data_IF_468108567140
#
_entry.id   IF_468108567140
#
_cell.length_a   1.000
_cell.length_b   1.000
_cell.length_c   1.000
_cell.angle_alpha   90.00
_cell.angle_beta   90.00
_cell.angle_gamma   90.00
#
_symmetry.space_group_name_H-M   'P 1'
#
loop_
_entity.id
_entity.type
_entity.pdbx_description
1 polymer ?
#
# COMPACT_ATOMS: atom_id res chain seq x y z
N UNK A 1 3.99 -10.74 -2.60
CA UNK A 1 2.13 -10.73 -1.44
C UNK A 1 2.57 -9.93 -0.52
N UNK A 2 1.62 -9.11 -0.18
CA UNK A 2 1.67 -8.25 1.23
C UNK A 2 0.59 -8.84 1.98
N UNK A 3 1.10 -9.61 2.87
CA UNK A 3 0.09 -10.18 3.36
C UNK A 3 0.50 -10.77 5.03
N UNK A 4 -0.17 -10.79 5.89
CA UNK A 4 0.57 -11.52 7.50
C UNK A 4 -0.30 -11.34 8.37
N UNK A 5 0.41 -11.35 9.66
CA UNK A 5 -0.27 -11.10 11.23
C UNK A 5 0.79 -9.80 11.21
N UNK A 6 -0.18 -8.64 11.87
CA UNK A 6 0.57 -8.02 11.95
C UNK A 6 1.31 -7.69 13.91
N UNK A 7 2.12 -6.96 13.76
CA UNK A 7 2.89 -7.21 15.16
C UNK A 7 3.46 -5.70 14.80
N UNK A 8 3.93 -5.02 15.65
CA UNK A 8 4.05 -3.68 16.52
C UNK A 8 5.13 -3.73 17.52
N UNK A 9 5.86 -2.77 17.05
CA UNK A 9 7.23 -2.42 17.77
C UNK A 9 7.41 -1.40 18.41
N UNK A 10 7.00 -1.89 20.12
CA UNK A 10 6.53 -1.54 21.04
C UNK A 10 7.44 -1.43 22.63
N UNK A 11 8.10 -0.35 23.26
CA UNK A 11 8.64 -0.79 24.29
C UNK A 11 10.26 -1.92 24.35
N UNK A 12 10.66 -1.43 23.11
CA UNK A 12 11.55 -2.25 22.87
C UNK A 12 11.52 -3.36 22.17
N UNK A 13 10.17 -4.02 22.26
CA UNK A 13 10.10 -5.04 21.74
C UNK A 13 8.35 -5.69 20.56
N UNK A 14 9.02 -6.90 19.94
CA UNK A 14 7.90 -6.88 18.86
C UNK A 14 6.41 -7.68 19.71
N UNK A 15 5.46 -7.51 19.28
CA UNK A 15 4.41 -8.03 19.90
C UNK A 15 2.95 -7.64 19.08
N UNK A 16 1.73 -8.43 19.45
CA UNK A 16 0.95 -8.45 18.29
C UNK A 16 -0.75 -7.53 18.25
N UNK A 17 -1.23 -7.64 17.81
CA UNK A 17 -2.71 -6.70 17.86
C UNK A 17 -3.57 -7.90 17.43
N UNK A 18 -4.70 -7.74 18.32
CA UNK A 18 -6.00 -8.78 19.25
C UNK A 18 -6.68 -7.92 17.96
N UNK A 19 -7.74 -8.75 17.57
CA UNK A 19 -8.91 -8.78 16.41
C UNK A 19 -9.86 -8.40 16.72
N UNK A 20 -10.01 -7.88 18.12
CA UNK A 20 -11.18 -7.45 18.24
C UNK A 20 -11.02 -5.78 17.99
N UNK A 21 -12.50 -5.31 17.19
CA UNK A 21 -12.87 -4.47 16.78
C UNK A 21 -11.78 -4.24 15.26
N UNK A 22 -11.22 -5.54 15.21
CA UNK A 22 -9.97 -5.13 14.01
C UNK A 22 -10.74 -5.21 12.78
N UNK A 23 -10.84 -4.28 11.76
CA UNK A 23 -11.73 -4.26 10.61
C UNK A 23 -10.86 -3.52 9.49
N UNK A 24 -11.64 -3.40 8.28
CA UNK A 24 -11.23 -3.07 6.73
C UNK A 24 -10.61 -1.33 6.96
N UNK A 25 -10.61 -0.67 7.87
CA UNK A 25 -9.96 0.48 8.15
C UNK A 25 -8.58 0.25 9.19
N UNK A 26 -8.67 -0.57 9.52
CA UNK A 26 -7.52 -0.80 10.54
C UNK A 26 -6.22 -1.82 9.61
N UNK A 27 -6.83 -2.30 9.06
CA UNK A 27 -5.84 -2.98 7.75
C UNK A 27 -5.38 -1.99 7.20
N UNK A 28 -6.73 -1.20 6.34
CA UNK A 28 -6.33 -0.04 5.63
C UNK A 28 -5.38 1.29 5.53
N UNK A 29 -5.11 1.19 7.20
CA UNK A 29 -3.72 2.40 7.93
C UNK A 29 -2.64 1.49 7.79
N UNK A 30 -2.74 0.02 8.02
CA UNK A 30 -1.75 -0.72 7.94
C UNK A 30 -0.98 -1.17 6.57
N UNK A 31 -1.76 -1.45 5.87
CA UNK A 31 -1.41 -1.17 4.42
C UNK A 31 -0.61 -0.55 3.74
N UNK A 32 -1.40 1.10 4.17
CA UNK A 32 -0.78 2.31 3.36
C UNK A 32 0.71 2.61 4.52
N UNK A 33 0.85 2.26 5.79
CA UNK A 33 1.66 2.34 6.62
C UNK A 33 3.00 1.79 5.82
N UNK A 34 3.16 0.35 5.38
CA UNK A 34 3.92 -0.31 5.06
C UNK A 34 4.11 -0.46 3.48
N UNK A 35 3.32 0.66 2.54
CA UNK A 35 3.23 0.86 1.17
C UNK A 35 2.67 -0.32 0.49
N UNK A 36 2.26 -1.01 0.72
CA UNK A 36 1.71 -2.17 0.05
C UNK A 36 0.43 -2.11 -0.33
N UNK A 37 -0.19 -0.55 -0.36
CA UNK A 37 -1.33 -0.38 -1.95
C UNK A 37 -2.50 -0.11 -0.19
N UNK A 38 -3.68 -0.77 -0.65
CA UNK A 38 -5.16 -0.89 -0.03
C UNK A 38 -5.36 -2.03 0.12
N UNK A 39 -6.07 -2.23 1.87
CA UNK A 39 -6.78 -3.32 2.37
C UNK A 39 -7.51 -4.36 1.57
N UNK A 40 -7.20 -5.80 1.14
CA UNK A 40 -8.27 -6.16 0.67
C UNK A 40 -9.21 -7.21 1.57
N UNK A 41 -8.54 -7.42 2.44
CA UNK A 41 -8.83 -8.24 3.81
C UNK A 41 -8.06 -7.82 5.26
N UNK A 42 -8.97 -7.65 6.45
CA UNK A 42 -8.57 -7.90 7.72
C UNK A 42 -8.67 -8.90 8.33
N UNK A 43 -8.34 -9.86 7.78
CA UNK A 43 -8.34 -11.17 8.77
C UNK A 43 -8.07 -11.25 10.74
N UNK A 44 -8.48 -11.67 11.54
CA UNK A 44 -8.42 -11.92 12.63
C UNK A 44 -7.96 -13.22 13.02
N UNK A 45 -8.57 -14.05 14.39
CA UNK A 45 -8.47 -15.54 15.02
C UNK A 45 -7.07 -16.06 14.30
N UNK A 46 -6.05 -15.30 14.53
CA UNK A 46 -4.64 -15.87 14.11
C UNK A 46 -4.65 -16.60 12.57
N UNK A 47 -5.09 -16.06 11.50
CA UNK A 47 -5.14 -17.24 10.58
C UNK A 47 -3.92 -16.95 9.52
N UNK A 48 -2.86 -16.57 10.30
CA UNK A 48 -1.31 -16.48 9.39
C UNK A 48 -0.60 -17.09 10.79
N UNK A 49 -1.17 -17.61 11.67
CA UNK A 49 -0.37 -18.70 12.60
C UNK A 49 -0.97 -17.66 13.91
N UNK A 50 -0.26 -17.92 15.06
CA UNK A 50 -0.52 -17.32 16.36
C UNK A 50 0.92 -16.90 16.36
N UNK A 51 0.65 -15.50 17.15
CA UNK A 51 2.56 -15.10 17.67
C UNK A 51 2.79 -15.28 18.87
N UNK A 52 3.81 -14.75 19.77
CA UNK A 52 4.25 -15.21 20.66
C UNK A 52 4.86 -13.94 21.71
N UNK A 53 4.41 -13.44 22.55
CA UNK A 53 5.35 -12.78 23.64
C UNK A 53 4.08 -11.42 24.09
N UNK A 54 4.32 -10.27 24.18
CA UNK A 54 3.18 -9.21 24.34
C UNK A 54 1.88 -9.00 23.20
N UNK A 55 0.68 -9.02 23.51
CA UNK A 55 -0.37 -8.02 22.77
C UNK A 55 -0.60 -6.74 22.85
N UNK A 56 -0.06 -6.03 22.06
CA UNK A 56 0.50 -4.41 22.67
C UNK A 56 -0.87 -4.06 22.03
N UNK A 57 -1.57 -3.94 20.92
CA UNK A 57 -2.82 -3.05 20.60
C UNK A 57 -4.22 -4.56 20.92
N UNK A 58 -5.24 -3.84 21.57
CA UNK A 58 -6.56 -4.09 21.38
C UNK A 58 -7.37 -3.06 20.98
N UNK A 59 -8.58 -3.16 21.07
CA UNK A 59 -9.93 -2.20 20.39
C UNK A 59 -8.93 -1.26 19.44
N UNK A 60 -8.69 -1.48 18.39
CA UNK A 60 -8.01 -0.84 17.23
C UNK A 60 -9.07 -0.52 16.28
N UNK A 61 -9.78 0.79 16.71
CA UNK A 61 -10.23 1.31 15.99
C UNK A 61 -10.19 2.51 14.59
N UNK A 62 -10.23 2.78 13.86
CA UNK A 62 -9.71 3.41 12.86
C UNK A 62 -10.72 4.00 12.10
N UNK A 63 -10.00 5.44 11.60
CA UNK A 63 -11.39 5.98 10.25
C UNK A 63 -10.75 5.08 9.21
N UNK A 64 -9.52 4.75 9.28
CA UNK A 64 -8.83 4.44 7.53
C UNK A 64 -7.83 5.45 7.05
N UNK A 65 -7.83 7.25 7.83
CA UNK A 65 -7.08 8.16 7.35
C UNK A 65 -5.86 8.20 8.36
N UNK A 66 -5.51 7.47 9.19
CA UNK A 66 -4.11 7.64 10.32
C UNK A 66 -3.11 7.00 9.29
N UNK A 67 -2.02 7.83 9.77
CA UNK A 67 -0.56 7.61 8.78
C UNK A 67 -0.13 6.24 10.19
N UNK A 68 -0.21 6.25 10.93
CA UNK A 68 -0.45 4.20 11.77
C UNK A 68 -1.36 4.09 12.65
N UNK A 69 -1.41 3.06 13.04
CA UNK A 69 -2.22 2.49 14.32
C UNK A 69 -1.79 2.79 15.29
N UNK A 70 -0.66 3.24 15.45
CA UNK A 70 -0.62 4.32 17.27
C UNK A 70 -1.88 5.64 17.11
N UNK A 71 -2.25 5.97 15.84
CA UNK A 71 -2.82 7.61 15.95
C UNK A 71 -4.47 7.23 15.95
N UNK A 72 -4.63 5.43 15.79
CA UNK A 72 -6.16 5.56 15.94
C UNK A 72 -6.78 5.24 17.36
N UNK A 73 -7.95 5.08 17.71
CA UNK A 73 -8.59 4.98 19.04
C UNK A 73 -8.28 3.74 19.44
N UNK A 74 -7.71 3.46 20.85
CA UNK A 74 -6.90 2.40 21.15
C UNK A 74 -7.34 1.96 22.31
N UNK A 75 -7.47 0.97 22.92
CA UNK A 75 -7.44 0.50 24.35
C UNK A 75 -5.53 1.16 24.98
N UNK A 76 -5.48 0.76 26.09
CA UNK A 76 -4.15 1.05 26.74
C UNK A 76 -3.20 0.10 26.39
N UNK A 77 -1.88 0.39 26.07
CA UNK A 77 -0.91 -0.47 25.04
C UNK A 77 -1.08 -1.70 26.28
N UNK A 78 -0.76 -2.44 25.82
CA UNK A 78 -0.52 -4.01 26.35
C UNK A 78 -1.63 -4.21 27.05
N UNK A 79 -2.25 -3.34 27.88
CA UNK A 79 -3.53 -3.32 28.26
C UNK A 79 -5.29 -4.33 26.89
N UNK A 80 -4.89 -5.74 27.36
CA UNK A 80 -6.30 -6.51 26.78
C UNK A 80 -6.65 -7.64 27.42
N UNK A 81 -7.52 -8.26 26.74
CA UNK A 81 -8.54 -9.58 26.73
C UNK A 81 -8.31 -10.37 26.24
N UNK A 82 -7.69 -10.44 25.17
CA UNK A 82 -6.83 -11.12 24.42
C UNK A 82 -5.90 -12.59 24.22
N UNK A 83 -5.73 -13.87 23.59
CA UNK A 83 -5.02 -14.95 23.08
C UNK A 83 -4.29 -14.60 21.97
N UNK A 84 -3.16 -15.45 21.94
CA UNK A 84 -2.64 -15.29 20.73
C UNK A 84 -3.63 -15.81 19.59
N UNK A 85 -4.47 -16.95 19.85
CA UNK A 85 -5.42 -17.25 18.95
C UNK A 85 -6.34 -16.33 18.68
N UNK A 86 -6.38 -14.62 19.12
CA UNK A 86 -6.89 -13.76 18.04
C UNK A 86 -5.84 -12.85 17.89
N UNK A 87 -5.07 -12.87 16.97
CA UNK A 87 -3.79 -11.64 16.79
C UNK A 87 -4.63 -11.77 15.26
N UNK A 88 -4.49 -10.76 14.98
CA UNK A 88 -5.38 -9.63 14.05
C UNK A 88 -3.91 -9.97 12.63
N UNK A 89 -4.35 -9.82 11.77
CA UNK A 89 -3.42 -10.01 10.29
C UNK A 89 -4.20 -8.73 9.20
N UNK A 90 -3.54 -9.12 7.69
CA UNK A 90 -3.83 -8.21 6.53
C UNK A 90 -3.49 -8.76 5.53
N UNK A 91 -4.57 -8.62 4.19
CA UNK A 91 -3.94 -8.76 3.29
C UNK A 91 -4.17 -7.83 2.69
N UNK A 92 -3.38 -7.00 1.69
CA UNK A 92 -2.95 -6.08 0.48
C UNK A 92 -2.93 -6.30 -0.46
N UNK A 93 -3.29 -5.30 -1.21
CA UNK A 93 -2.84 -5.41 -2.76
C UNK A 93 -1.56 -5.61 -3.46
N UNK A 94 -0.76 -5.60 -2.40
CA UNK A 94 1.02 -6.14 -2.89
C UNK A 94 0.93 -5.15 -4.41
N UNK A 95 0.47 -3.11 -4.32
CA UNK A 95 0.69 -2.67 -5.44
C UNK A 95 1.80 -1.61 -4.44
N UNK A 96 2.56 -1.16 -4.82
CA UNK A 96 3.12 0.22 -4.51
C UNK A 96 2.48 1.52 -3.96
N UNK A 97 2.09 1.96 -2.95
CA UNK A 97 1.68 2.96 -2.71
C UNK A 97 2.36 4.13 -3.29
N UNK A 98 3.00 4.46 -4.14
CA UNK A 98 3.94 5.81 -4.72
C UNK A 98 3.64 6.96 -3.82
N UNK A 99 4.65 7.15 -2.81
CA UNK A 99 4.42 8.16 -2.03
C UNK A 99 4.02 9.43 -3.11
N UNK A 100 2.89 10.29 -3.32
CA UNK A 100 2.40 11.03 -4.34
C UNK A 100 3.75 12.13 -3.93
N UNK A 101 3.87 12.45 -5.29
CA UNK A 101 4.22 12.89 -6.36
C UNK A 101 5.05 11.92 -7.15
N UNK A 102 4.43 10.33 -7.45
CA UNK A 102 5.67 9.59 -8.34
C UNK A 102 4.77 8.63 -9.04
N UNK A 103 3.37 8.78 -8.94
CA UNK A 103 2.69 8.38 -9.69
C UNK A 103 2.70 8.58 -11.53
N UNK A 104 3.04 8.05 -12.11
CA UNK A 104 3.10 8.12 -13.49
C UNK A 104 1.78 8.67 -14.29
N UNK A 105 1.84 9.83 -14.40
CA UNK A 105 0.76 10.59 -14.31
C UNK A 105 -0.17 9.95 -15.70
N UNK A 106 -1.32 9.94 -15.50
CA UNK A 106 -2.30 9.71 -16.24
C UNK A 106 -1.66 10.71 -17.95
N UNK A 107 -1.57 10.19 -19.44
CA UNK A 107 -1.15 10.62 -20.47
C UNK A 107 -2.08 11.58 -20.64
N UNK A 108 -1.25 12.90 -20.58
CA UNK A 108 -2.02 13.91 -21.07
C UNK A 108 -2.61 14.19 -22.26
N UNK A 109 -4.07 14.85 -22.49
CA UNK A 109 -4.84 14.24 -23.63
C UNK A 109 -4.41 15.41 -24.92
N UNK A 110 -4.13 14.60 -25.96
CA UNK A 110 -3.87 15.54 -27.22
C UNK A 110 -4.61 16.54 -27.55
N UNK A 111 -3.92 17.79 -26.94
CA UNK A 111 -4.00 18.81 -27.10
C UNK A 111 -4.12 20.00 -26.06
N UNK A 112 -3.43 19.62 -24.85
CA UNK A 112 -3.13 20.04 -23.64
C UNK A 112 -1.73 20.01 -23.26
N UNK A 113 -0.87 19.79 -24.20
CA UNK A 113 0.50 19.32 -24.47
C UNK A 113 1.27 21.29 -24.59
N UNK A 114 1.92 21.77 -23.53
CA UNK A 114 2.41 23.01 -23.75
C UNK A 114 3.27 22.99 -25.13
N UNK A 115 3.45 24.79 -25.57
CA UNK A 115 4.30 24.53 -26.76
C UNK A 115 5.66 24.51 -26.52
N UNK A 116 5.77 23.38 -27.53
CA UNK A 116 7.43 23.37 -27.47
C UNK A 116 7.82 21.51 -26.49
N UNK A 117 6.63 20.90 -26.20
CA UNK A 117 6.74 19.65 -25.52
C UNK A 117 6.29 18.88 -26.52
N UNK A 118 6.92 17.65 -26.31
CA UNK A 118 5.97 16.37 -26.95
C UNK A 118 5.46 15.37 -26.21
N UNK A 119 4.14 14.35 -26.59
CA UNK A 119 3.39 13.91 -25.56
C UNK A 119 3.90 12.51 -25.96
N UNK A 120 4.18 11.94 -24.97
CA UNK A 120 4.75 10.61 -24.89
C UNK A 120 4.17 9.52 -24.09
N UNK A 121 3.80 8.29 -24.20
CA UNK A 121 3.53 7.39 -23.41
C UNK A 121 4.03 6.05 -23.49
N UNK A 122 4.17 5.24 -22.59
CA UNK A 122 4.25 3.85 -22.46
C UNK A 122 3.15 2.48 -22.89
N UNK A 123 3.47 1.73 -23.77
CA UNK A 123 2.59 1.02 -24.13
C UNK A 123 3.20 -0.26 -24.21
N UNK A 124 2.33 -1.68 -24.13
CA UNK A 124 2.87 -2.77 -23.69
C UNK A 124 3.50 -3.66 -22.66
N UNK A 125 3.22 -2.92 -21.85
CA UNK A 125 4.51 -2.88 -20.24
C UNK A 125 4.13 -3.45 -19.47
N UNK A 126 4.59 -4.20 -18.18
CA UNK A 126 4.31 -4.84 -17.06
C UNK A 126 3.48 -4.43 -16.20
N UNK A 127 3.14 -2.73 -16.31
CA UNK A 127 3.05 -1.65 -15.60
C UNK A 127 2.89 -0.19 -15.98
N UNK A 128 2.36 0.54 -15.48
CA UNK A 128 2.03 1.87 -16.04
C UNK A 128 3.02 3.01 -15.92
N UNK A 129 4.36 2.23 -15.59
CA UNK A 129 5.74 3.17 -15.93
C UNK A 129 6.92 2.10 -16.27
N UNK A 130 6.61 0.64 -17.41
CA UNK A 130 7.25 0.37 -18.29
C UNK A 130 6.54 0.38 -19.29
N UNK A 131 7.63 -0.43 -20.59
CA UNK A 131 6.47 -0.75 -22.10
C UNK A 131 7.61 -0.11 -23.45
N UNK A 132 7.13 -0.23 -24.30
CA UNK A 132 7.84 0.95 -25.65
C UNK A 132 7.41 2.06 -25.03
N UNK A 133 8.29 2.79 -25.64
CA UNK A 133 7.96 4.33 -25.95
C UNK A 133 7.54 4.89 -27.11
N UNK A 134 6.19 5.31 -27.65
CA UNK A 134 5.38 5.72 -28.08
C UNK A 134 5.23 7.21 -28.04
N UNK A 135 5.88 8.64 -29.37
CA UNK A 135 5.66 9.44 -29.78
C UNK A 135 4.18 10.24 -30.44
N UNK A 136 4.08 11.13 -30.39
CA UNK A 136 2.57 11.62 -30.67
C UNK A 136 3.42 12.85 -31.76
N UNK A 137 3.27 12.44 -32.78
CA UNK A 137 3.58 13.72 -34.04
C UNK A 137 2.82 13.30 -35.29
N UNK A 138 2.23 15.00 -35.91
CA UNK A 138 1.37 14.97 -37.18
C UNK A 138 -0.07 13.90 -36.66
N UNK A 139 -0.61 14.02 -35.81
CA UNK A 139 -1.49 13.67 -35.42
C UNK A 139 -1.75 11.64 -35.13
N UNK A 140 -0.17 11.96 -35.37
CA UNK A 140 -0.29 10.20 -34.94
C UNK A 140 0.73 9.68 -33.90
N UNK A 141 0.52 7.85 -33.38
CA UNK A 141 1.64 7.81 -32.60
C UNK A 141 2.59 6.77 -33.57
N UNK A 142 3.49 7.19 -33.34
CA UNK A 142 4.88 6.52 -34.10
C UNK A 142 5.74 5.87 -32.86
N UNK A 143 6.88 4.93 -33.01
CA UNK A 143 7.75 4.45 -32.24
C UNK A 143 8.99 5.22 -32.35
N UNK A 144 9.96 5.59 -31.48
CA UNK A 144 11.24 5.64 -31.47
C UNK A 144 12.33 4.60 -31.79
N UNK A 145 13.27 5.67 -32.71
CA UNK A 145 14.71 4.37 -32.70
C UNK A 145 15.66 3.75 -31.74
N UNK A 146 16.27 2.98 -31.74
CA UNK A 146 16.90 2.44 -30.38
C UNK A 146 18.72 2.82 -30.25
N UNK A 147 18.89 3.53 -31.92
CA UNK A 147 20.37 3.52 -32.19
C UNK A 147 21.49 4.21 -31.60
N UNK A 148 20.87 5.02 -30.81
CA UNK A 148 21.52 5.92 -29.74
C UNK A 148 21.02 5.91 -28.52
N UNK A 149 19.81 4.90 -27.97
CA UNK A 149 18.95 5.03 -26.71
C UNK A 149 19.88 4.46 -25.70
N UNK A 150 20.48 5.13 -24.60
CA UNK A 150 21.23 4.85 -23.63
C UNK A 150 20.52 4.98 -22.12
N UNK A 151 21.10 5.01 -21.29
CA UNK A 151 20.41 5.04 -19.48
C UNK A 151 20.60 6.40 -19.36
#
# INVERSE_FOLDING_TARGET
>A
TCAGRVEVFHAHRWGTVCDDTWDLAAAQVTCRYLGCGHALRAPGHAHFGEGTGPIWLDGTECTGKEEGLAQCHLHTWGEHNCGHGEDAGVVCTDSPVAPSPSRCAPPVPPGETPPGQVQVRLVNGSHTCAGRVEVFHAHRWGTVCDDTWDL
#
